data_IF_974850759079
#
_entry.id   IF_974850759079
#
_cell.length_a   1.000
_cell.length_b   1.000
_cell.length_c   1.000
_cell.angle_alpha   90.00
_cell.angle_beta   90.00
_cell.angle_gamma   90.00
#
_symmetry.space_group_name_H-M   'P 1'
#
loop_
_entity.id
_entity.type
_entity.pdbx_description
1 polymer ?
#
# COMPACT_ATOMS: atom_id res chain seq x y z
N UNK A 1 57.95 -42.33 -53.45
CA UNK A 1 57.47 -42.14 -54.49
C UNK A 1 56.60 -40.60 -54.46
N UNK A 2 57.26 -39.75 -53.88
CA UNK A 2 56.90 -38.57 -55.18
C UNK A 2 55.22 -37.80 -54.98
N UNK A 3 54.85 -36.96 -54.19
CA UNK A 3 55.36 -35.46 -54.74
C UNK A 3 54.90 -34.59 -53.46
N UNK A 4 55.87 -33.67 -53.31
CA UNK A 4 55.66 -32.49 -52.60
C UNK A 4 54.88 -31.17 -53.46
N UNK A 5 54.07 -30.24 -52.95
CA UNK A 5 53.83 -28.91 -53.57
C UNK A 5 54.14 -27.88 -52.61
N UNK A 6 54.99 -26.89 -52.84
CA UNK A 6 55.75 -26.08 -51.88
C UNK A 6 54.38 -24.80 -52.42
N UNK A 7 54.23 -23.39 -51.44
CA UNK A 7 54.28 -22.54 -51.87
C UNK A 7 54.69 -21.83 -50.31
N UNK A 8 55.61 -21.10 -50.73
CA UNK A 8 56.56 -19.84 -50.19
C UNK A 8 55.83 -18.39 -49.89
N UNK A 9 56.23 -17.53 -49.28
CA UNK A 9 56.41 -16.03 -49.00
C UNK A 9 55.15 -15.35 -48.33
N UNK A 10 54.88 -14.27 -47.57
CA UNK A 10 55.99 -13.81 -46.84
C UNK A 10 55.83 -13.14 -46.14
N UNK A 11 56.41 -12.46 -44.96
CA UNK A 11 56.02 -12.20 -43.65
C UNK A 11 55.73 -10.60 -43.74
N UNK A 12 55.87 -9.73 -42.89
CA UNK A 12 55.75 -8.19 -42.49
C UNK A 12 54.58 -7.47 -42.76
N UNK A 13 53.78 -6.44 -42.17
CA UNK A 13 54.56 -6.11 -40.54
C UNK A 13 53.45 -5.41 -39.87
N UNK A 14 52.97 -5.11 -38.78
CA UNK A 14 52.79 -4.54 -38.02
C UNK A 14 51.69 -3.19 -38.40
N UNK A 15 50.29 -3.16 -37.76
CA UNK A 15 49.56 -2.12 -37.19
C UNK A 15 48.89 -2.44 -36.44
N UNK A 16 48.99 -1.80 -35.13
CA UNK A 16 48.23 -1.26 -34.46
C UNK A 16 47.06 -0.85 -34.58
N UNK A 17 45.78 -1.26 -34.28
CA UNK A 17 44.66 -0.32 -33.72
C UNK A 17 43.61 -0.89 -33.07
N UNK A 18 44.34 -0.37 -31.74
CA UNK A 18 43.07 -0.36 -30.19
C UNK A 18 42.24 0.31 -30.61
N UNK A 19 41.31 -0.33 -30.74
CA UNK A 19 39.75 0.37 -30.37
C UNK A 19 38.91 -0.41 -29.59
N UNK A 20 39.33 0.17 -28.35
CA UNK A 20 38.01 -0.44 -27.05
C UNK A 20 36.66 -0.17 -27.16
N UNK A 21 35.94 -1.74 -27.38
CA UNK A 21 34.39 -1.29 -27.54
C UNK A 21 33.85 -1.79 -26.37
N UNK A 22 34.44 -1.05 -25.28
CA UNK A 22 33.39 -1.32 -23.52
C UNK A 22 32.20 -1.42 -24.14
N UNK A 23 31.25 -2.60 -24.44
CA UNK A 23 29.69 -2.47 -23.90
C UNK A 23 29.54 -2.07 -22.53
N UNK A 24 29.32 -1.03 -22.06
CA UNK A 24 28.07 -1.35 -20.93
C UNK A 24 26.83 -1.66 -21.22
N UNK A 25 26.30 -2.81 -20.74
CA UNK A 25 25.05 -3.12 -20.78
C UNK A 25 24.70 -2.39 -19.39
N UNK A 26 23.54 -1.30 -20.07
CA UNK A 26 22.68 -0.78 -18.82
C UNK A 26 22.36 -1.46 -17.94
N UNK A 27 22.57 -1.43 -16.69
CA UNK A 27 20.99 -1.88 -15.84
C UNK A 27 19.92 -1.25 -16.15
N UNK A 28 19.05 -0.99 -16.57
CA UNK A 28 17.57 -1.05 -16.03
C UNK A 28 17.18 -1.15 -15.07
N UNK A 29 17.64 -0.15 -13.93
CA UNK A 29 16.90 -0.11 -12.30
C UNK A 29 15.53 -0.09 -12.61
N UNK A 30 14.73 -0.69 -12.22
CA UNK A 30 13.36 -0.79 -11.98
C UNK A 30 12.67 1.10 -11.68
N UNK A 31 12.01 1.49 -12.22
CA UNK A 31 11.04 2.28 -11.51
C UNK A 31 10.67 2.43 -10.57
N UNK A 32 11.13 2.67 -9.34
CA UNK A 32 10.27 2.67 -8.44
C UNK A 32 9.12 3.92 -8.67
N UNK A 33 7.86 3.37 -9.20
CA UNK A 33 6.71 4.22 -8.49
C UNK A 33 6.55 4.41 -7.29
N UNK A 34 7.53 5.71 -7.12
CA UNK A 34 7.74 6.50 -5.86
C UNK A 34 5.93 7.18 -5.58
N UNK A 35 5.64 6.71 -4.80
CA UNK A 35 4.27 6.88 -4.20
C UNK A 35 4.74 8.24 -3.39
N UNK A 36 4.94 9.24 -4.36
CA UNK A 36 4.94 10.95 -3.98
C UNK A 36 3.28 10.73 -3.05
N UNK A 37 3.90 10.89 -1.71
CA UNK A 37 2.84 11.62 -0.94
C UNK A 37 3.12 12.81 -0.56
N UNK A 38 2.27 13.49 -1.56
CA UNK A 38 1.94 14.95 -1.20
C UNK A 38 1.29 15.19 -0.14
N UNK A 39 2.41 16.47 1.01
CA UNK A 39 1.61 16.57 2.11
C UNK A 39 0.63 17.70 2.22
N UNK A 40 -0.31 17.34 3.17
CA UNK A 40 -1.01 18.59 3.69
C UNK A 40 -2.61 18.62 3.46
N UNK A 41 -3.32 18.00 2.46
CA UNK A 41 -4.64 18.19 1.96
C UNK A 41 -5.45 16.35 2.62
N UNK A 42 -6.41 16.82 3.52
CA UNK A 42 -6.99 15.56 3.87
C UNK A 42 -7.49 14.82 2.15
N UNK A 43 -7.63 13.70 2.67
CA UNK A 43 -8.11 12.82 1.16
C UNK A 43 -9.56 13.22 1.02
N UNK A 44 -9.83 12.86 0.01
CA UNK A 44 -11.69 12.73 -0.62
C UNK A 44 -12.27 11.79 0.52
N UNK A 45 -13.45 11.90 0.85
CA UNK A 45 -14.06 10.65 1.64
C UNK A 45 -14.33 10.00 0.07
N UNK A 46 -14.63 8.34 1.45
CA UNK A 46 -14.56 7.30 0.59
C UNK A 46 -16.06 7.26 -0.39
N UNK A 47 -16.11 6.99 -1.40
CA UNK A 47 -17.45 6.78 -2.33
C UNK A 47 -17.90 5.44 -2.88
N UNK A 48 -18.56 4.45 -2.71
CA UNK A 48 -18.69 3.39 -3.36
C UNK A 48 -19.07 3.67 -4.75
N UNK A 49 -18.80 3.63 -5.78
CA UNK A 49 -19.48 4.01 -6.87
C UNK A 49 -18.25 3.14 -7.95
N UNK A 50 -19.59 2.28 -8.95
CA UNK A 50 -18.88 1.96 -9.95
C UNK A 50 -17.95 2.86 -11.33
N UNK A 51 -17.92 4.01 -10.97
CA UNK A 51 -16.89 5.51 -11.45
C UNK A 51 -15.87 4.93 -12.00
N UNK A 52 -15.05 4.20 -10.24
CA UNK A 52 -13.64 4.32 -10.37
C UNK A 52 -13.55 3.01 -10.99
N UNK A 53 -12.15 2.49 -11.22
CA UNK A 53 -11.64 1.25 -10.67
C UNK A 53 -11.51 0.34 -9.65
N UNK A 54 -11.38 -0.85 -9.28
CA UNK A 54 -11.35 -1.54 -7.75
C UNK A 54 -10.25 -1.11 -7.12
N UNK A 55 -8.96 -0.73 -7.83
CA UNK A 55 -7.89 -0.78 -7.45
C UNK A 55 -7.63 0.75 -6.73
N UNK A 56 -8.60 1.73 -7.57
CA UNK A 56 -8.37 2.98 -7.04
C UNK A 56 -9.46 3.38 -5.84
N UNK A 57 -10.75 2.30 -5.52
CA UNK A 57 -11.20 2.47 -4.98
C UNK A 57 -10.62 2.02 -3.84
N UNK A 58 -9.65 1.10 -3.70
CA UNK A 58 -8.91 0.44 -2.70
C UNK A 58 -7.77 1.47 -2.07
N UNK A 59 -6.94 2.26 -2.88
CA UNK A 59 -6.00 3.58 -2.73
C UNK A 59 -6.95 4.44 -1.76
N UNK A 60 -8.36 4.61 -2.46
CA UNK A 60 -9.20 5.96 -1.63
C UNK A 60 -9.46 5.06 -0.16
N UNK A 61 -9.58 3.96 0.13
CA UNK A 61 -10.47 3.67 1.18
C UNK A 61 -8.85 3.36 2.35
N UNK A 62 -7.91 3.04 1.47
CA UNK A 62 -6.62 3.02 2.41
C UNK A 62 -6.11 4.53 2.67
N UNK A 63 -6.40 5.52 2.08
CA UNK A 63 -6.02 6.51 2.01
C UNK A 63 -6.56 7.35 3.31
N UNK A 64 -8.07 7.04 3.22
CA UNK A 64 -8.78 7.63 4.08
C UNK A 64 -8.71 6.86 5.51
N UNK A 65 -8.21 5.85 5.28
CA UNK A 65 -8.05 4.76 6.89
C UNK A 65 -6.66 5.46 7.22
N UNK A 66 -5.81 5.98 6.44
CA UNK A 66 -4.14 6.17 6.94
C UNK A 66 -4.68 7.65 7.69
N UNK A 67 -5.30 8.34 6.64
CA UNK A 67 -5.23 10.15 7.19
C UNK A 67 -6.14 9.66 8.48
N UNK A 68 -7.27 9.21 8.68
CA UNK A 68 -8.35 9.24 9.98
C UNK A 68 -7.55 8.44 11.53
N UNK A 69 -6.38 7.44 10.85
CA UNK A 69 -5.30 7.08 12.10
C UNK A 69 -4.66 8.59 12.00
N UNK A 70 -4.08 8.38 11.44
CA UNK A 70 -2.97 10.00 11.63
C UNK A 70 -3.55 11.07 12.91
N UNK A 71 -4.89 11.08 12.58
CA UNK A 71 -5.59 12.27 12.87
C UNK A 71 -6.35 11.61 14.41
N UNK A 72 -6.32 10.34 14.64
CA UNK A 72 -7.01 10.37 16.09
C UNK A 72 -6.63 11.15 17.27
N UNK A 73 -7.58 11.07 18.10
CA UNK A 73 -7.37 12.33 19.43
C UNK A 73 -6.41 11.05 20.11
N UNK A 74 -5.59 10.67 20.45
CA UNK A 74 -4.94 10.24 21.28
C UNK A 74 -4.28 10.95 22.43
N UNK A 75 -4.31 10.31 23.86
CA UNK A 75 -3.96 11.43 24.82
C UNK A 75 -3.17 10.00 25.71
N UNK A 76 -2.54 9.00 25.16
CA UNK A 76 -1.64 8.51 25.62
C UNK A 76 -2.66 7.03 26.87
N UNK A 77 -3.51 7.28 27.19
CA UNK A 77 -3.54 6.54 27.38
C UNK A 77 -4.28 4.87 26.62
N UNK A 78 -4.26 3.69 27.31
CA UNK A 78 -4.11 2.74 26.44
C UNK A 78 -5.44 1.90 25.29
N UNK A 79 -6.87 2.05 26.17
CA UNK A 79 -7.86 2.02 26.21
C UNK A 79 -8.07 3.07 25.06
N UNK A 80 -8.40 4.09 25.46
CA UNK A 80 -8.52 5.34 24.71
C UNK A 80 -8.02 5.47 23.45
N UNK A 81 -6.86 5.27 23.32
CA UNK A 81 -6.19 4.98 22.17
C UNK A 81 -6.08 4.26 20.88
N UNK A 82 -6.23 2.85 21.82
CA UNK A 82 -7.13 1.81 21.11
C UNK A 82 -8.44 2.21 19.93
N UNK A 83 -9.05 2.84 21.33
CA UNK A 83 -10.47 2.92 20.64
C UNK A 83 -10.49 3.98 19.98
N UNK A 84 -10.02 5.11 19.25
CA UNK A 84 -9.66 6.25 18.76
C UNK A 84 -8.75 5.82 17.77
N UNK A 85 -7.84 5.04 17.18
CA UNK A 85 -7.37 4.53 16.28
C UNK A 85 -7.63 3.87 14.91
N UNK A 86 -8.59 2.50 16.14
CA UNK A 86 -9.67 1.56 15.76
C UNK A 86 -10.63 1.68 14.80
N UNK A 87 -11.51 3.13 15.11
CA UNK A 87 -12.75 3.87 14.61
C UNK A 87 -11.87 3.85 13.31
N UNK A 88 -11.31 4.56 12.64
CA UNK A 88 -10.94 4.93 11.62
C UNK A 88 -10.14 3.73 10.71
N UNK A 89 -9.44 2.55 11.49
CA UNK A 89 -9.21 1.20 10.80
C UNK A 89 -9.96 0.35 10.48
N UNK A 90 -11.34 0.26 11.16
CA UNK A 90 -12.42 -0.34 11.23
C UNK A 90 -13.29 0.09 9.87
N UNK A 91 -13.49 1.79 9.51
CA UNK A 91 -14.14 2.36 8.83
C UNK A 91 -13.24 1.99 7.39
N UNK A 92 -11.95 1.68 6.67
CA UNK A 92 -11.06 1.30 6.20
C UNK A 92 -11.68 0.51 5.38
N UNK A 93 -11.49 -0.75 6.49
CA UNK A 93 -12.25 -2.15 6.11
C UNK A 93 -13.49 -2.23 5.88
N UNK A 94 -14.97 -1.69 6.15
CA UNK A 94 -15.85 -1.53 5.84
C UNK A 94 -15.74 -0.54 4.20
N UNK A 95 -15.16 0.13 3.83
CA UNK A 95 -14.56 0.79 2.70
C UNK A 95 -14.22 -0.34 1.96
N UNK A 96 -13.25 -0.84 1.53
CA UNK A 96 -12.58 -1.92 1.00
C UNK A 96 -13.98 -3.15 0.84
N UNK A 97 -14.51 -3.65 2.10
CA UNK A 97 -16.08 -4.30 1.95
C UNK A 97 -16.67 -3.91 0.56
N UNK A 98 -17.17 -2.27 0.87
CA UNK A 98 -17.79 -1.94 -0.16
C UNK A 98 -17.36 -2.05 -1.35
N UNK A 99 -16.10 -2.02 -1.61
CA UNK A 99 -15.45 -1.86 -2.87
C UNK A 99 -15.60 -3.25 -3.99
N UNK A 100 -15.03 -4.10 -2.64
CA UNK A 100 -15.71 -5.93 -2.99
C UNK A 100 -16.97 -5.96 -3.79
N UNK A 101 -17.62 -5.59 -3.12
CA UNK A 101 -19.44 -5.63 -3.51
C UNK A 101 -20.05 -5.11 -5.14
N UNK A 102 -19.09 -4.23 -5.02
CA UNK A 102 -19.21 -4.00 -6.63
C UNK A 102 -18.62 -4.50 -7.66
N UNK A 103 -17.53 -4.97 -7.40
CA UNK A 103 -16.56 -5.79 -8.61
C UNK A 103 -16.38 -7.41 -8.03
N UNK A 104 -16.25 -7.66 -7.46
CA UNK A 104 -16.77 -9.35 -6.46
C UNK A 104 -17.55 -9.88 -6.76
N UNK A 105 -17.61 -11.01 -7.66
CA UNK A 105 -18.24 -12.22 -8.03
C UNK A 105 -18.63 -13.54 -7.49
N UNK A 106 -17.37 -13.95 -6.49
CA UNK A 106 -17.62 -14.75 -5.44
C UNK A 106 -18.83 -15.23 -4.75
N UNK A 107 -19.79 -15.97 -4.54
CA UNK A 107 -20.39 -15.99 -3.75
C UNK A 107 -19.88 -16.05 -2.25
N UNK A 108 -19.13 -16.65 -1.72
CA UNK A 108 -18.26 -16.61 -0.41
C UNK A 108 -17.66 -15.23 0.30
N UNK A 109 -16.82 -14.59 -0.55
CA UNK A 109 -16.25 -13.39 -0.56
C UNK A 109 -17.16 -12.23 -0.36
N UNK A 110 -18.42 -12.55 -1.05
CA UNK A 110 -19.63 -11.07 -0.99
C UNK A 110 -19.99 -11.43 0.37
N UNK A 111 -20.43 -12.40 0.88
CA UNK A 111 -21.42 -12.56 1.76
C UNK A 111 -20.32 -12.45 2.93
N UNK A 112 -18.46 -12.74 2.92
CA UNK A 112 -18.05 -12.38 3.85
C UNK A 112 -17.72 -10.70 3.75
N UNK A 113 -17.75 -10.01 3.08
CA UNK A 113 -17.63 -8.42 3.08
C UNK A 113 -19.03 -7.62 3.27
N UNK A 114 -20.44 -8.83 3.49
CA UNK A 114 -21.37 -8.23 4.07
C UNK A 114 -21.41 -8.20 5.58
N UNK A 115 -20.74 -9.27 5.93
CA UNK A 115 -20.39 -9.93 7.47
C UNK A 115 -19.20 -8.64 8.22
N UNK A 116 -18.77 -8.11 7.42
CA UNK A 116 -17.62 -7.29 7.73
C UNK A 116 -17.95 -5.74 7.92
N UNK A 117 -18.82 -5.66 6.82
CA UNK A 117 -20.00 -4.05 6.92
C UNK A 117 -20.39 -4.33 8.04
N UNK A 118 -21.65 -5.03 8.31
CA UNK A 118 -22.31 -5.72 9.49
C UNK A 118 -21.53 -5.51 10.73
N UNK A 119 -20.28 -6.36 10.89
CA UNK A 119 -19.41 -6.58 12.65
C UNK A 119 -19.12 -5.53 12.65
N UNK A 120 -17.63 -4.57 11.56
CA UNK A 120 -17.39 -3.39 12.13
C UNK A 120 -18.04 -2.10 12.48
N UNK A 121 -19.43 -1.85 11.43
CA UNK A 121 -20.26 -0.87 11.68
C UNK A 121 -20.80 -1.07 13.41
N UNK A 122 -21.26 -2.47 13.65
CA UNK A 122 -21.40 -2.37 15.21
C UNK A 122 -20.26 -2.33 16.21
N UNK A 123 -18.67 -2.53 15.91
CA UNK A 123 -17.81 -1.96 16.57
C UNK A 123 -17.49 -0.53 16.74
N UNK A 124 -17.76 0.00 15.69
CA UNK A 124 -17.57 1.41 15.41
C UNK A 124 -18.82 1.93 16.43
N UNK A 125 -19.34 1.63 16.65
CA UNK A 125 -20.87 1.65 17.08
C UNK A 125 -20.77 1.60 18.99
N UNK A 126 -20.43 0.87 18.87
CA UNK A 126 -19.36 0.47 20.56
C UNK A 126 -18.62 1.26 20.90
N UNK A 127 -17.37 1.69 20.15
CA UNK A 127 -16.33 2.28 20.33
C UNK A 127 -16.67 3.92 20.52
N UNK A 128 -17.45 3.98 19.86
CA UNK A 128 -17.84 5.69 19.79
C UNK A 128 -18.97 5.97 21.45
N UNK A 129 -19.78 4.95 21.55
CA UNK A 129 -20.21 5.24 22.85
C UNK A 129 -19.45 5.16 24.13
N UNK A 130 -18.40 3.91 23.77
CA UNK A 130 -16.98 3.64 24.41
C UNK A 130 -16.39 5.20 25.23
N UNK A 131 -15.87 6.34 23.96
CA UNK A 131 -15.51 7.22 23.96
C UNK A 131 -16.30 8.26 24.54
N UNK A 132 -17.45 8.34 24.09
CA UNK A 132 -18.83 9.69 24.82
C UNK A 132 -19.01 9.22 26.12
N UNK A 133 -18.89 7.86 26.87
CA UNK A 133 -19.56 7.56 28.17
C UNK A 133 -17.69 7.95 28.71
N UNK A 134 -16.46 8.13 28.69
CA UNK A 134 -15.30 8.16 28.71
C UNK A 134 -15.21 9.52 28.91
N UNK A 135 -15.48 10.17 28.15
CA UNK A 135 -15.03 11.76 27.79
C UNK A 135 -15.78 13.10 28.67
N UNK A 136 -16.98 12.23 29.01
CA UNK A 136 -17.68 12.93 30.46
C UNK A 136 -17.17 12.77 31.76
N UNK A 137 -16.69 11.72 31.98
CA UNK A 137 -15.66 11.12 33.17
C UNK A 137 -14.10 12.05 33.62
N UNK A 138 -13.86 12.74 34.02
CA UNK A 138 -12.54 12.83 34.26
C UNK A 138 -11.91 11.69 35.19
N UNK A 139 -10.89 11.76 34.14
CA UNK A 139 -9.79 10.71 34.93
C UNK A 139 -9.47 10.16 36.64
N UNK A 140 -10.56 9.49 36.87
CA UNK A 140 -10.12 8.83 38.00
C UNK A 140 -8.99 7.81 37.58
N UNK A 141 -8.05 8.03 37.70
CA UNK A 141 -6.32 7.54 37.01
C UNK A 141 -5.89 7.09 38.28
N UNK A 142 -6.61 6.27 39.18
CA UNK A 142 -5.06 5.48 40.31
C UNK A 142 -4.66 4.69 39.36
N UNK A 143 -2.86 4.85 39.73
CA UNK A 143 -2.10 4.05 39.19
C UNK A 143 -1.95 2.33 40.08
N UNK A 144 -1.67 1.63 39.09
CA UNK A 144 -1.55 0.11 39.60
C UNK A 144 -0.32 -0.01 40.68
N UNK A 145 -0.43 -0.50 41.64
CA UNK A 145 0.75 -0.44 42.59
C UNK A 145 2.00 -1.50 42.16
#
# INVERSE_FOLDING_TARGET
MQRSSSCHAAGTAVRALAALCLSAASLAAPAENAHQHPGKAAPPPFIASTAKPYAALIDDAMNVMHHGMTQAPTNGIPDHDFVAMMIPHHQGAIDMAKALLLYGKDPALRNLAQGIITEQQNEIRLMQAWLQRHQAQPSQSTPPR
#
